data_IF_536028405660
#
_entry.id   IF_536028405660
#
_cell.length_a   1.000
_cell.length_b   1.000
_cell.length_c   1.000
_cell.angle_alpha   90.00
_cell.angle_beta   90.00
_cell.angle_gamma   90.00
#
_symmetry.space_group_name_H-M   'P 1'
#
loop_
_entity.id
_entity.type
_entity.pdbx_description
1 polymer ?
#
# COMPACT_ATOMS: atom_id res chain seq x y z
N UNK A 1 -12.35 -12.79 -20.55
CA UNK A 1 -12.11 -13.62 -18.83
C UNK A 1 -11.41 -12.14 -18.18
N UNK A 2 -11.92 -11.99 -16.82
CA UNK A 2 -11.67 -11.22 -16.21
C UNK A 2 -11.32 -11.66 -14.81
N UNK A 3 -10.10 -11.92 -15.26
CA UNK A 3 -9.05 -12.77 -13.80
C UNK A 3 -7.79 -12.76 -14.50
N UNK A 4 -6.47 -12.87 -13.94
CA UNK A 4 -5.58 -12.77 -14.36
C UNK A 4 -5.34 -14.19 -14.30
N UNK A 5 -4.16 -14.65 -15.15
CA UNK A 5 -3.80 -15.71 -15.22
C UNK A 5 -3.24 -17.16 -13.97
N UNK A 6 -2.54 -15.81 -13.83
CA UNK A 6 -1.96 -16.31 -12.39
C UNK A 6 -2.32 -15.49 -11.47
N UNK A 7 -2.22 -15.72 -10.14
CA UNK A 7 -1.97 -14.64 -8.49
C UNK A 7 -0.90 -13.85 -8.56
N UNK A 8 0.35 -14.97 -9.29
CA UNK A 8 1.37 -13.88 -8.87
C UNK A 8 1.80 -13.10 -9.79
N UNK A 9 0.39 -12.77 -11.15
CA UNK A 9 0.55 -11.06 -11.99
C UNK A 9 0.14 -9.79 -10.73
N UNK A 10 -0.35 -10.43 -9.82
CA UNK A 10 -0.80 -9.33 -8.83
C UNK A 10 -0.02 -9.39 -8.13
N UNK A 11 0.49 -7.70 -7.49
CA UNK A 11 1.81 -7.38 -6.91
C UNK A 11 1.12 -7.46 -5.51
N UNK A 12 2.46 -8.29 -4.24
CA UNK A 12 2.31 -8.11 -3.37
C UNK A 12 2.80 -6.92 -2.53
N UNK A 13 1.95 -6.63 -1.35
CA UNK A 13 2.27 -5.72 -0.51
C UNK A 13 3.44 -4.95 -0.24
N UNK A 14 4.70 -5.97 -0.53
CA UNK A 14 5.99 -5.66 -0.51
C UNK A 14 6.14 -4.80 -1.52
N UNK A 15 5.87 -5.17 -2.67
CA UNK A 15 6.46 -4.65 -4.34
C UNK A 15 5.10 -3.21 -4.53
N UNK A 16 4.41 -3.24 -3.37
CA UNK A 16 3.43 -1.94 -3.76
C UNK A 16 4.42 -0.86 -2.49
N UNK A 17 4.89 -1.25 -1.59
CA UNK A 17 5.90 -0.22 -0.82
C UNK A 17 6.38 1.26 -1.87
N UNK A 18 7.06 1.08 -2.47
CA UNK A 18 7.94 1.76 -3.07
C UNK A 18 6.75 2.40 -4.09
N UNK A 19 6.44 1.88 -4.89
CA UNK A 19 5.20 2.72 -5.48
C UNK A 19 4.48 3.63 -4.69
N UNK A 20 3.64 3.24 -3.96
CA UNK A 20 3.00 4.18 -2.87
C UNK A 20 3.88 5.21 -3.09
N UNK A 21 5.19 5.49 -2.10
CA UNK A 21 5.93 6.51 -1.87
C UNK A 21 6.07 7.56 -2.99
N UNK A 22 6.30 6.58 -4.00
CA UNK A 22 6.40 7.42 -5.63
C UNK A 22 5.45 7.89 -5.97
N UNK A 23 4.21 7.51 -6.03
CA UNK A 23 3.04 8.42 -6.46
C UNK A 23 2.69 9.38 -5.35
N UNK A 24 2.86 9.06 -4.27
CA UNK A 24 2.69 10.33 -3.53
C UNK A 24 3.06 11.82 -3.46
N UNK A 25 5.11 11.15 -4.28
CA UNK A 25 5.68 12.31 -4.38
C UNK A 25 5.22 12.66 -5.86
N UNK A 26 4.88 12.26 -6.99
CA UNK A 26 3.89 12.32 -7.99
C UNK A 26 3.12 13.31 -8.00
N UNK A 27 1.89 13.13 -6.92
CA UNK A 27 1.05 13.81 -6.47
C UNK A 27 1.12 14.85 -5.51
N UNK A 28 1.99 15.44 -5.35
CA UNK A 28 2.58 16.74 -4.20
C UNK A 28 2.41 16.29 -3.09
N UNK A 29 2.69 14.87 -2.53
CA UNK A 29 3.10 15.26 -1.06
C UNK A 29 2.09 14.62 -0.70
N UNK A 30 0.91 14.58 -1.06
CA UNK A 30 -0.90 13.99 -0.19
C UNK A 30 -1.56 13.74 -1.16
N UNK A 31 -2.51 13.00 -0.98
CA UNK A 31 -3.54 12.38 -2.16
C UNK A 31 -4.46 11.63 -1.03
N UNK A 32 -5.76 11.21 -2.10
CA UNK A 32 -6.63 10.54 -1.13
C UNK A 32 -6.59 9.26 -1.89
N UNK A 33 -6.94 8.00 -1.20
CA UNK A 33 -7.01 6.70 -1.85
C UNK A 33 -7.16 6.48 -3.04
N UNK A 34 -8.06 6.52 -3.51
CA UNK A 34 -8.41 6.64 -5.36
C UNK A 34 -7.15 7.61 -6.06
N UNK A 35 -7.32 8.76 -5.89
CA UNK A 35 -6.16 9.18 -6.79
C UNK A 35 -4.36 8.41 -6.21
N UNK A 36 -4.95 7.85 -5.41
CA UNK A 36 -3.33 7.22 -5.19
C UNK A 36 -3.59 5.65 -6.35
N UNK A 37 -4.54 5.45 -5.54
CA UNK A 37 -4.71 3.90 -6.26
C UNK A 37 -4.71 3.66 -7.75
N UNK A 38 -4.75 5.09 -8.35
CA UNK A 38 -4.96 5.39 -9.71
C UNK A 38 -3.70 5.71 -10.11
N UNK A 39 -2.70 6.07 -9.62
CA UNK A 39 -1.53 6.44 -9.92
C UNK A 39 -0.48 5.59 -9.69
N UNK A 40 -0.82 4.14 -8.89
CA UNK A 40 -0.19 3.57 -8.59
C UNK A 40 0.01 2.20 -9.80
N UNK A 41 -1.70 2.09 -10.02
CA UNK A 41 -1.87 1.61 -11.12
C UNK A 41 -1.19 1.94 -12.71
N UNK A 42 -1.39 3.06 -12.84
CA UNK A 42 -0.78 3.85 -13.98
C UNK A 42 0.84 3.48 -13.81
N UNK A 43 1.50 3.64 -13.12
CA UNK A 43 3.21 3.47 -12.36
C UNK A 43 3.82 2.03 -12.72
N UNK A 44 2.59 0.75 -12.36
CA UNK A 44 3.06 -0.53 -12.29
C UNK A 44 2.15 -1.21 -13.87
N UNK A 45 1.95 -0.54 -14.51
CA UNK A 45 0.84 -0.92 -15.90
C UNK A 45 0.02 -2.06 -15.33
N UNK A 46 -0.72 -2.10 -14.21
CA UNK A 46 -1.66 -2.99 -14.02
C UNK A 46 -2.77 -3.03 -15.12
N UNK A 47 -3.05 -4.23 -15.20
CA UNK A 47 -4.23 -4.07 -16.15
C UNK A 47 -5.98 -4.37 -15.72
N UNK A 48 -7.07 -3.75 -16.13
CA UNK A 48 -8.01 -3.49 -15.67
C UNK A 48 -8.33 -5.15 -15.11
N UNK A 49 -8.02 -6.27 -15.72
CA UNK A 49 -8.10 -7.50 -15.27
C UNK A 49 -7.63 -7.72 -13.79
N UNK A 50 -6.37 -7.09 -13.93
CA UNK A 50 -6.02 -7.61 -12.51
C UNK A 50 -6.61 -6.61 -11.14
N UNK A 51 -6.76 -5.39 -11.68
CA UNK A 51 -7.37 -4.37 -10.69
C UNK A 51 -8.74 -4.71 -10.48
N UNK A 52 -9.12 -5.73 -11.11
CA UNK A 52 -10.95 -6.09 -11.12
C UNK A 52 -10.88 -7.42 -10.17
N UNK A 53 -9.78 -8.13 -10.27
CA UNK A 53 -9.37 -9.62 -9.55
C UNK A 53 -10.18 -9.27 -7.94
N UNK A 54 -11.34 -10.03 -7.68
CA UNK A 54 -11.66 -9.43 -5.93
C UNK A 54 -10.71 -10.77 -5.05
N UNK A 55 -10.77 -10.12 -4.26
CA UNK A 55 -10.05 -10.81 -2.84
C UNK A 55 -11.27 -12.04 -2.71
N UNK A 56 -10.68 -13.23 -2.43
CA UNK A 56 -11.66 -13.89 -1.83
C UNK A 56 -12.36 -13.75 -0.77
N UNK A 57 -13.68 -13.84 -0.50
CA UNK A 57 -14.22 -13.78 1.29
C UNK A 57 -14.35 -12.48 1.66
N UNK A 58 -13.41 -11.36 1.16
CA UNK A 58 -13.06 -9.98 1.80
C UNK A 58 -14.06 -8.79 1.41
N UNK A 59 -14.85 -9.04 0.24
CA UNK A 59 -15.73 -8.05 -0.58
C UNK A 59 -15.17 -6.62 -1.17
N UNK A 60 -13.80 -7.24 -1.26
CA UNK A 60 -13.07 -6.02 -2.21
C UNK A 60 -12.06 -6.25 -2.95
N UNK A 61 -11.11 -5.92 -3.99
CA UNK A 61 -10.49 -6.31 -4.73
C UNK A 61 -9.03 -6.78 -4.45
N UNK A 62 -8.04 -7.21 -4.55
CA UNK A 62 -6.71 -7.92 -4.13
C UNK A 62 -5.69 -6.87 -4.27
N UNK A 63 -6.01 -5.80 -5.00
CA UNK A 63 -5.01 -4.90 -5.01
C UNK A 63 -5.17 -3.66 -4.20
N UNK A 64 -6.47 -3.22 -4.32
CA UNK A 64 -6.41 -1.65 -3.30
C UNK A 64 -6.36 -2.81 -1.39
N UNK A 65 -6.69 -4.11 -1.37
CA UNK A 65 -6.47 -4.37 -0.11
C UNK A 65 -4.96 -4.42 -0.05
N UNK A 66 -4.02 -5.30 -0.70
CA UNK A 66 -2.66 -5.15 -0.67
C UNK A 66 -2.19 -3.98 -0.45
N UNK A 67 -2.73 -2.59 -1.23
CA UNK A 67 -2.15 -1.28 -1.13
C UNK A 67 -2.58 -0.63 0.05
N UNK A 68 -4.14 -1.01 0.34
CA UNK A 68 -4.13 -0.28 1.97
C UNK A 68 -2.87 -1.12 2.98
N UNK A 69 -2.64 -2.80 3.16
CA UNK A 69 -1.24 -3.12 3.59
C UNK A 69 -0.38 -2.01 3.67
N UNK A 70 0.13 -2.12 2.54
CA UNK A 70 1.26 -1.59 2.22
C UNK A 70 1.43 0.16 3.04
N UNK A 71 0.49 1.18 2.82
CA UNK A 71 -0.04 1.94 3.48
C UNK A 71 0.02 1.75 4.98
N UNK A 72 -0.62 1.19 5.67
CA UNK A 72 -0.58 0.59 7.01
C UNK A 72 1.44 0.46 7.50
N UNK A 73 1.79 -0.26 6.89
CA UNK A 73 3.17 -0.66 7.16
C UNK A 73 4.24 0.72 7.32
N UNK A 74 3.72 1.62 6.05
CA UNK A 74 4.05 2.78 5.35
C UNK A 74 3.86 3.49 6.87
N UNK A 75 3.08 3.56 7.26
CA UNK A 75 2.77 4.47 8.63
C UNK A 75 3.08 3.96 9.91
N UNK A 76 3.44 2.61 9.85
CA UNK A 76 4.19 2.28 10.92
C UNK A 76 5.76 2.82 10.97
N UNK A 77 6.09 2.65 10.17
CA UNK A 77 7.59 3.40 9.76
C UNK A 77 7.46 4.96 9.87
N UNK A 78 6.65 5.35 10.04
CA UNK A 78 6.92 7.15 10.13
C UNK A 78 7.24 7.59 8.28
N UNK A 79 7.01 6.83 7.88
CA UNK A 79 6.97 7.32 5.95
C UNK A 79 5.73 8.24 5.75
N UNK A 80 4.43 7.16 6.15
CA UNK A 80 3.27 8.03 5.80
C UNK A 80 2.61 8.83 7.14
N UNK A 81 1.24 9.37 6.89
CA UNK A 81 0.54 9.85 8.10
C UNK A 81 -1.06 9.78 7.45
N UNK A 82 -2.34 9.70 8.11
CA UNK A 82 -3.34 9.91 7.59
C UNK A 82 -3.56 11.34 8.15
N UNK A 83 -3.77 12.13 7.37
CA UNK A 83 -4.30 13.25 7.86
C UNK A 83 -5.87 13.86 7.45
N UNK A 84 -6.58 12.79 6.89
CA UNK A 84 -7.84 12.72 7.13
C UNK A 84 -8.21 11.65 6.70
N UNK A 85 -9.96 11.47 6.89
CA UNK A 85 -10.32 10.01 6.44
C UNK A 85 -10.22 10.18 5.04
N UNK A 86 -9.15 9.07 4.84
CA UNK A 86 -8.76 8.15 3.23
C UNK A 86 -7.85 9.36 2.41
N UNK A 87 -7.65 10.26 3.63
CA UNK A 87 -6.09 11.01 2.81
C UNK A 87 -5.03 10.57 3.23
N UNK A 88 -3.88 10.42 2.94
CA UNK A 88 -2.54 9.83 2.86
C UNK A 88 -1.67 10.81 2.51
N UNK A 89 -0.37 11.24 3.15
CA UNK A 89 1.03 12.31 3.28
C UNK A 89 2.17 12.23 3.56
N UNK A 90 2.77 12.55 2.72
CA UNK A 90 4.17 11.84 3.34
C UNK A 90 4.89 12.79 4.19
N UNK A 91 5.35 12.32 4.94
CA UNK A 91 5.48 12.92 6.17
C UNK A 91 7.08 12.99 5.69
N UNK A 92 8.05 14.19 6.63
CA UNK A 92 9.10 14.48 6.48
C UNK A 92 9.99 13.58 6.26
N UNK A 93 10.17 12.53 6.41
CA UNK A 93 10.84 11.09 6.43
C UNK A 93 10.31 10.64 5.19
N UNK A 94 9.41 10.66 4.68
CA UNK A 94 8.74 9.79 3.53
C UNK A 94 8.91 10.56 2.44
N UNK A 95 9.59 12.14 2.38
CA UNK A 95 9.75 12.79 1.27
C UNK A 95 11.51 12.74 1.10
N UNK A 96 12.30 11.90 1.94
CA UNK A 96 13.77 11.79 2.06
C UNK A 96 14.04 10.49 1.71
N UNK A 97 12.80 9.67 1.91
CA UNK A 97 13.56 8.21 2.52
C UNK A 97 14.25 7.98 0.73
N UNK A 98 14.90 6.81 1.60
CA UNK A 98 15.64 6.05 -0.46
C UNK A 98 14.91 5.28 -0.86
N UNK A 99 14.99 4.27 -2.05
CA UNK A 99 13.98 3.06 -2.16
C UNK A 99 14.74 1.97 -1.38
N UNK A 100 16.00 2.13 -0.81
CA UNK A 100 16.71 0.94 -0.34
C UNK A 100 16.40 0.94 1.10
N UNK A 101 15.90 2.14 1.97
CA UNK A 101 15.15 1.93 2.76
C UNK A 101 14.28 1.48 3.55
N UNK A 102 13.52 1.60 2.07
CA UNK A 102 11.91 1.42 1.74
C UNK A 102 11.38 -0.14 1.86
N UNK A 103 12.82 -0.85 1.19
CA UNK A 103 12.72 -1.86 1.15
C UNK A 103 12.61 -3.02 2.52
N UNK A 104 13.26 -2.35 3.41
CA UNK A 104 13.64 -2.48 4.93
C UNK A 104 12.49 -2.61 5.83
N UNK A 105 11.41 -1.89 5.19
CA UNK A 105 10.76 -1.52 6.13
C UNK A 105 9.68 -2.98 6.21
N UNK A 106 9.02 -3.69 5.48
CA UNK A 106 8.70 -4.50 5.73
C UNK A 106 8.62 -5.89 6.88
N UNK A 107 9.90 -6.38 6.75
CA UNK A 107 10.73 -6.94 7.74
C UNK A 107 10.57 -5.90 8.88
N UNK A 108 10.73 -4.80 9.55
CA UNK A 108 10.85 -4.03 10.42
C UNK A 108 9.74 -4.09 10.77
N UNK A 109 8.23 -3.91 10.38
CA UNK A 109 7.16 -3.76 10.89
C UNK A 109 6.77 -5.05 11.31
N UNK A 110 6.82 -6.06 10.45
CA UNK A 110 6.31 -7.25 10.97
C UNK A 110 7.05 -7.86 11.90
N UNK A 111 8.72 -7.70 12.49
CA UNK A 111 8.97 -8.08 13.70
C UNK A 111 8.67 -7.06 14.75
N UNK A 112 8.34 -5.96 14.67
CA UNK A 112 7.54 -5.16 15.54
C UNK A 112 6.38 -6.04 16.30
N UNK A 113 5.16 -6.30 15.02
CA UNK A 113 4.17 -6.74 15.42
C UNK A 113 4.27 -7.58 15.86
N UNK A 114 5.43 -8.79 15.85
CA UNK A 114 5.60 -10.10 16.58
C UNK A 114 5.96 -9.96 17.96
N UNK A 115 6.62 -9.00 18.40
CA UNK A 115 6.94 -8.70 19.81
C UNK A 115 6.10 -8.00 20.51
N UNK A 116 5.48 -7.19 19.97
CA UNK A 116 4.32 -6.00 20.67
C UNK A 116 2.94 -7.09 20.26
N UNK A 117 2.07 -7.47 19.70
CA UNK A 117 1.02 -7.84 19.58
C UNK A 117 1.09 -8.83 18.31
N UNK A 118 1.45 -9.91 18.47
CA UNK A 118 1.17 -10.83 17.47
C UNK A 118 -0.04 -11.15 16.47
N UNK A 119 -1.44 -10.84 17.29
CA UNK A 119 -2.53 -11.20 16.52
C UNK A 119 -2.84 -9.57 16.13
N UNK A 120 -2.64 -8.93 16.27
CA UNK A 120 -2.89 -7.49 15.81
C UNK A 120 -3.02 -7.10 14.25
N UNK A 121 -4.38 -7.36 13.61
CA UNK A 121 -4.52 -6.74 12.27
C UNK A 121 -4.90 -5.08 12.86
N UNK A 122 -4.31 -4.58 11.43
CA UNK A 122 -4.15 -3.38 11.14
C UNK A 122 -5.44 -2.98 10.81
N UNK A 123 -6.04 -1.88 11.70
CA UNK A 123 -7.81 -1.70 11.45
C UNK A 123 -7.18 -0.88 10.34
N UNK A 124 -6.82 0.15 9.85
CA UNK A 124 -6.56 0.84 9.16
C UNK A 124 -6.93 0.42 8.02
N UNK A 125 -6.58 -1.35 7.54
CA UNK A 125 -6.70 -1.61 6.08
C UNK A 125 -8.28 -1.40 5.92
N UNK A 126 -9.22 -1.93 6.99
CA UNK A 126 -10.66 -2.02 6.64
C UNK A 126 -11.35 -0.29 6.32
N UNK A 127 -10.63 0.32 6.43
CA UNK A 127 -11.00 1.38 6.33
C UNK A 127 -10.57 2.43 5.20
N UNK A 128 -9.80 2.20 3.98
CA UNK A 128 -8.74 3.19 3.35
C UNK A 128 -10.04 3.83 2.91
#
# INVERSE_FOLDING_TARGET
>A
MARPKRISEIPTFDQLIIPTVRALRDLGGSANVEELGEKIAQMMKLSDEIMAYRREGAGTNEVPYRAAWARTYLKRDGVLERTARGVWALTLRGREISDEELLGIPPRVRKLRREVCPQVIPQDTSGP
#
